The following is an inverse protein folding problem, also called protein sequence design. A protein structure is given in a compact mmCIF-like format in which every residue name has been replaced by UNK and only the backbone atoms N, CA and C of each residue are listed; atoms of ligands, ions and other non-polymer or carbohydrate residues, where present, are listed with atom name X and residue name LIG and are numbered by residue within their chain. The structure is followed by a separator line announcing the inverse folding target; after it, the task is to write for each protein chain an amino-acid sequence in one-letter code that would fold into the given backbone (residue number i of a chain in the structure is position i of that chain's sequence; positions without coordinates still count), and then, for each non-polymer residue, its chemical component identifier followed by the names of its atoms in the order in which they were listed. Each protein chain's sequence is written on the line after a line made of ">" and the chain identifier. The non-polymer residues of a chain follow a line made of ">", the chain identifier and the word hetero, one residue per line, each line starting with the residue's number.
data_IF_631510632785
#
_entry.id   IF_631510632785
#
_cell.length_a   1.000
_cell.length_b   1.000
_cell.length_c   1.000
_cell.angle_alpha   90.00
_cell.angle_beta   90.00
_cell.angle_gamma   90.00
#
_symmetry.space_group_name_H-M   'P 1'
#
loop_
_entity.id
_entity.type
_entity.pdbx_description
1 polymer ?
#
# COMPACT_ATOMS: atom_id res chain seq x y z
N UNK A 1 8.13 -3.65 12.88
CA UNK A 1 9.32 -4.40 12.32
C UNK A 1 9.08 -4.10 10.60
N UNK A 2 9.46 -3.74 9.78
CA UNK A 2 9.62 -3.82 8.51
C UNK A 2 9.67 -5.36 8.09
N UNK A 3 9.16 -5.98 6.97
CA UNK A 3 9.11 -7.02 7.12
C UNK A 3 9.41 -7.49 4.97
N UNK A 4 9.63 -8.62 4.84
CA UNK A 4 9.51 -8.93 2.89
C UNK A 4 8.83 -8.14 2.56
N UNK A 5 9.02 -6.76 1.33
CA UNK A 5 8.35 -6.36 0.16
C UNK A 5 8.93 -6.65 -0.87
N UNK A 6 8.79 -5.46 -1.90
CA UNK A 6 9.79 -5.16 -3.23
C UNK A 6 10.33 -4.12 -3.34
N UNK A 7 11.21 -4.39 -3.63
CA UNK A 7 12.18 -3.21 -3.39
C UNK A 7 11.84 -2.33 -4.54
N UNK A 8 11.46 -0.71 -4.50
CA UNK A 8 11.21 0.21 -5.14
C UNK A 8 9.69 0.53 -5.27
N UNK A 9 8.75 -0.91 -4.92
CA UNK A 9 7.33 -0.76 -5.04
C UNK A 9 6.70 -0.83 -4.06
N UNK A 10 6.96 -1.56 -3.03
CA UNK A 10 6.54 -2.21 -1.90
C UNK A 10 6.89 -2.14 -0.26
N UNK A 11 6.83 -1.42 0.86
CA UNK A 11 6.86 -1.53 1.64
C UNK A 11 6.11 -2.49 2.44
N UNK A 12 6.45 -3.06 3.24
CA UNK A 12 5.70 -3.91 4.47
C UNK A 12 6.03 -3.77 6.19
N UNK A 13 5.37 -3.43 6.98
CA UNK A 13 5.38 -3.40 8.30
C UNK A 13 4.56 -4.63 9.51
N UNK A 14 4.72 -4.79 10.28
CA UNK A 14 4.46 -5.74 10.86
C UNK A 14 4.48 -4.90 12.38
N UNK A 15 3.11 -4.92 12.81
CA UNK A 15 3.35 -4.42 14.73
C UNK A 15 2.70 -5.66 15.51
N UNK A 16 3.11 -6.56 16.20
CA UNK A 16 1.91 -7.80 16.85
C UNK A 16 1.33 -8.48 15.76
N UNK A 17 -0.10 -8.47 16.26
CA UNK A 17 -0.67 -8.65 14.98
C UNK A 17 -1.56 -8.19 13.96
N UNK A 18 -1.26 -6.82 14.03
CA UNK A 18 -1.42 -5.86 12.77
C UNK A 18 0.01 -5.73 12.24
N UNK A 19 -0.42 -4.39 11.57
CA UNK A 19 0.65 -4.15 10.29
C UNK A 19 0.23 -2.92 8.94
N UNK A 20 0.84 -3.00 8.65
CA UNK A 20 0.93 -1.67 7.50
C UNK A 20 1.45 -2.48 5.86
N UNK A 21 0.74 -2.28 4.65
CA UNK A 21 1.45 -2.54 3.30
C UNK A 21 1.38 -1.23 2.90
N UNK A 22 2.33 -0.36 2.41
CA UNK A 22 2.80 0.58 1.48
C UNK A 22 2.79 0.32 0.03
N UNK A 23 2.12 0.20 -1.15
CA UNK A 23 2.35 0.16 -2.92
C UNK A 23 2.66 1.86 -2.74
N UNK A 24 4.08 1.72 -3.58
CA UNK A 24 4.27 3.13 -4.38
C UNK A 24 3.52 3.41 -5.33
N UNK A 25 3.21 4.42 -6.22
CA UNK A 25 2.98 4.81 -7.48
C UNK A 25 4.00 6.30 -7.90
N UNK A 26 3.66 6.33 -9.12
CA UNK A 26 4.26 7.66 -9.82
C UNK A 26 3.77 9.11 -8.75
N UNK A 27 2.58 9.41 -8.41
CA UNK A 27 2.54 10.54 -7.69
C UNK A 27 1.61 10.34 -6.24
N UNK A 28 1.62 9.27 -5.76
CA UNK A 28 0.77 8.49 -4.29
C UNK A 28 1.61 7.78 -3.79
N UNK A 29 0.98 7.47 -2.21
CA UNK A 29 1.48 6.18 -1.18
C UNK A 29 0.16 5.90 -1.20
N UNK A 30 -0.16 4.22 -1.28
CA UNK A 30 -1.43 3.54 -0.87
C UNK A 30 -1.24 2.88 0.20
N UNK A 31 -1.37 3.33 0.99
CA UNK A 31 -1.14 3.07 2.43
C UNK A 31 -1.96 1.86 3.11
N UNK A 32 -1.99 0.93 2.90
CA UNK A 32 -3.55 -0.24 3.83
C UNK A 32 -2.91 -0.59 5.26
N UNK A 33 -3.50 0.14 6.19
CA UNK A 33 -3.44 -0.21 7.98
C UNK A 33 -4.38 -1.21 8.18
N UNK A 34 -3.83 -2.73 8.79
CA UNK A 34 -4.63 -3.76 9.44
C UNK A 34 -4.51 -4.15 10.67
N UNK A 35 -5.42 -4.70 11.23
CA UNK A 35 -5.39 -4.99 12.86
C UNK A 35 -5.36 -7.01 12.57
N UNK A 36 -5.70 -6.94 14.04
CA UNK A 36 -5.77 -8.96 14.27
C UNK A 36 -6.86 -9.28 13.36
N UNK A 37 -8.57 -8.24 12.94
CA UNK A 37 -9.21 -9.08 12.15
C UNK A 37 -9.12 -9.06 10.39
N UNK A 38 -7.93 -8.78 10.29
CA UNK A 38 -7.63 -9.25 8.80
C UNK A 38 -5.70 -9.57 8.54
N UNK A 39 -6.23 -10.39 7.65
CA UNK A 39 -4.41 -11.19 7.58
C UNK A 39 -3.65 -10.56 6.38
N UNK A 40 -2.21 -10.53 6.76
CA UNK A 40 -1.46 -9.64 5.74
C UNK A 40 -1.68 -9.63 4.56
N UNK A 41 -1.94 -10.76 4.21
CA UNK A 41 -1.78 -11.29 2.72
C UNK A 41 -3.24 -10.91 2.17
N UNK A 42 -4.39 -10.44 2.93
CA UNK A 42 -5.34 -9.67 2.43
C UNK A 42 -5.05 -8.64 2.32
N UNK A 43 -4.36 -7.66 3.16
CA UNK A 43 -3.75 -6.51 2.71
C UNK A 43 -3.28 -6.01 1.67
N UNK A 44 -2.34 -7.02 1.78
CA UNK A 44 -1.26 -6.68 0.52
C UNK A 44 -2.29 -6.68 -0.85
N UNK A 45 -3.32 -7.41 -1.17
CA UNK A 45 -3.62 -7.97 -2.01
C UNK A 45 -4.85 -6.55 -2.34
N UNK A 46 -5.46 -6.08 -1.66
CA UNK A 46 -6.05 -4.50 -1.59
C UNK A 46 -5.09 -3.56 -1.92
N UNK A 47 -4.35 -3.47 -1.14
CA UNK A 47 -3.27 -1.98 -1.47
C UNK A 47 -2.98 -2.35 -3.19
N UNK A 48 -2.56 -3.42 -2.75
CA UNK A 48 -1.27 -3.87 -4.57
C UNK A 48 -2.02 -3.54 -5.36
N UNK A 49 -3.34 -3.97 -5.34
CA UNK A 49 -4.71 -4.19 -6.70
C UNK A 49 -5.04 -2.66 -6.89
N UNK A 50 -5.23 -1.87 -5.97
CA UNK A 50 -5.51 -0.51 -5.84
C UNK A 50 -4.41 0.20 -6.68
N UNK A 51 -3.13 0.03 -6.28
CA UNK A 51 -1.58 1.22 -6.67
C UNK A 51 -1.66 0.61 -7.61
N UNK A 52 -1.85 -0.13 -8.76
CA UNK A 52 -1.52 -1.03 -9.68
C UNK A 52 -2.61 -0.43 -10.68
N UNK A 53 -4.24 -0.42 -10.28
CA UNK A 53 -5.07 -0.10 -11.12
C UNK A 53 -4.94 1.45 -11.23
N UNK A 54 -4.65 2.57 -10.08
CA UNK A 54 -4.12 3.58 -10.16
C UNK A 54 -2.88 4.34 -11.13
N UNK A 55 -1.92 3.43 -11.02
CA UNK A 55 -0.84 3.45 -11.96
C UNK A 55 -1.22 3.72 -13.29
N UNK A 56 -2.04 2.35 -13.65
CA UNK A 56 -2.19 1.75 -15.16
C UNK A 56 -3.57 2.99 -16.13
N UNK A 57 -4.68 3.63 -14.57
CA UNK A 57 -5.79 4.09 -15.30
C UNK A 57 -6.09 5.38 -15.05
N UNK A 58 -4.84 6.03 -13.84
CA UNK A 58 -5.59 7.58 -13.43
C UNK A 58 -4.40 8.69 -13.11
N UNK A 59 -3.22 7.88 -13.14
CA UNK A 59 -1.98 8.90 -13.06
C UNK A 59 -1.40 9.34 -14.38
N UNK A 60 -1.37 10.78 -14.99
CA UNK A 60 -0.85 11.25 -15.59
C UNK A 60 0.56 12.39 -15.33
N UNK A 61 0.92 13.51 -16.05
CA UNK A 61 2.23 13.76 -15.68
C UNK A 61 1.75 15.14 -14.58
N UNK A 62 0.89 14.71 -13.27
CA UNK A 62 1.02 15.45 -12.62
C UNK A 62 2.23 15.39 -11.41
N UNK A 63 2.30 17.15 -11.00
CA UNK A 63 3.41 17.39 -10.13
C UNK A 63 3.06 17.23 -8.70
N UNK A 64 2.05 16.68 -8.18
CA UNK A 64 1.23 16.24 -6.44
C UNK A 64 1.28 15.40 -6.18
N UNK A 65 1.70 15.14 -5.37
CA UNK A 65 2.13 13.97 -4.38
C UNK A 65 0.85 13.70 -3.03
N UNK A 66 0.19 12.80 -3.73
CA UNK A 66 -1.39 12.44 -2.83
C UNK A 66 -0.78 11.23 -2.00
N UNK A 67 -1.94 11.10 -0.52
CA UNK A 67 -1.23 9.67 0.16
C UNK A 67 -3.02 9.46 0.26
N UNK A 68 -3.21 8.03 0.28
CA UNK A 68 -3.99 7.66 0.37
C UNK A 68 -4.33 6.54 1.09
N UNK A 69 -4.87 6.80 2.19
CA UNK A 69 -5.01 5.33 3.66
C UNK A 69 -6.33 4.88 3.73
N UNK A 70 -6.30 3.10 3.54
CA UNK A 70 -7.16 2.74 3.89
C UNK A 70 -6.90 1.98 5.00
N UNK A 71 -7.41 2.48 6.04
CA UNK A 71 -8.53 1.82 7.16
C UNK A 71 -9.68 0.67 7.20
N UNK A 72 -9.14 -0.38 8.19
CA UNK A 72 -10.09 -1.35 8.21
C UNK A 72 -10.92 -0.90 9.86
#
# INVERSE_FOLDING_TARGET
>A
MVIQGEPGAIIRGKKGLGGVTIKKTNQALIIGIYDELMTPGQCNIIVERLGDYLIDTVMGSASREEVMVLEK
#
